data_IF_955908206211
#
_entry.id   IF_955908206211
#
_cell.length_a   1.000
_cell.length_b   1.000
_cell.length_c   1.000
_cell.angle_alpha   90.00
_cell.angle_beta   90.00
_cell.angle_gamma   90.00
#
_symmetry.space_group_name_H-M   'P 1'
#
loop_
_entity.id
_entity.type
_entity.pdbx_description
1 polymer ?
#
# COMPACT_ATOMS: atom_id res chain seq x y z
N UNK A 1 -26.87 -3.94 5.23
CA UNK A 1 -25.96 -4.77 4.17
C UNK A 1 -25.22 -4.66 2.69
N UNK A 2 -25.79 -4.34 1.88
CA UNK A 2 -25.30 -3.84 0.58
C UNK A 2 -24.13 -2.57 0.74
N UNK A 3 -24.61 -1.12 1.43
CA UNK A 3 -23.80 -0.20 1.84
C UNK A 3 -22.50 -0.68 2.53
N UNK A 4 -22.37 -1.91 3.34
CA UNK A 4 -21.51 -2.11 4.02
C UNK A 4 -20.40 -2.67 3.34
N UNK A 5 -20.79 -3.52 2.38
CA UNK A 5 -19.88 -4.84 1.20
C UNK A 5 -19.40 -3.66 0.21
N UNK A 6 -20.00 -2.49 -0.17
CA UNK A 6 -19.49 -1.49 -1.13
C UNK A 6 -18.30 -0.43 0.14
N UNK A 7 -18.83 -0.33 0.90
CA UNK A 7 -17.56 0.46 2.13
C UNK A 7 -16.55 -0.30 1.35
N UNK A 8 -16.85 -1.65 2.10
CA UNK A 8 -15.32 -2.68 3.16
C UNK A 8 -14.77 -2.47 1.24
N UNK A 9 -15.32 -2.53 0.10
CA UNK A 9 -14.77 -2.87 -1.13
C UNK A 9 -13.91 -1.62 -1.84
N UNK A 10 -14.26 -0.69 -1.46
CA UNK A 10 -13.55 0.49 -1.64
C UNK A 10 -12.76 1.01 -0.97
N UNK A 11 -12.89 0.69 0.50
CA UNK A 11 -11.97 0.79 1.33
C UNK A 11 -10.54 -0.02 1.17
N UNK A 12 -9.90 -1.12 0.79
CA UNK A 12 -9.96 -2.34 0.18
C UNK A 12 -9.43 -1.85 -1.00
N UNK A 13 -10.18 -1.01 -2.05
CA UNK A 13 -9.31 -0.49 -3.23
C UNK A 13 -8.56 0.78 -2.93
N UNK A 14 -9.13 1.88 -2.47
CA UNK A 14 -8.73 2.53 -2.06
C UNK A 14 -6.73 2.52 -1.22
N UNK A 15 -6.38 1.18 -0.32
CA UNK A 15 -5.89 1.24 0.16
C UNK A 15 -4.76 0.70 -0.68
N UNK A 16 -5.29 -0.79 -1.35
CA UNK A 16 -4.53 -1.22 -2.57
C UNK A 16 -4.04 -0.02 -3.54
N UNK A 17 -4.64 0.64 -4.03
CA UNK A 17 -4.25 1.53 -5.27
C UNK A 17 -3.03 3.08 -4.29
N UNK A 18 -3.85 3.30 -3.28
CA UNK A 18 -2.75 4.58 -2.96
C UNK A 18 -1.52 4.04 -2.23
N UNK A 19 -1.52 3.03 -1.69
CA UNK A 19 -0.06 2.00 -1.14
C UNK A 19 0.27 1.23 -2.45
N UNK A 20 -0.13 0.99 -3.93
CA UNK A 20 0.70 0.70 -5.01
C UNK A 20 1.46 1.85 -5.33
N UNK A 21 0.48 3.20 -5.94
CA UNK A 21 1.03 4.05 -6.44
C UNK A 21 1.83 4.58 -5.58
N UNK A 22 1.94 4.81 -4.22
CA UNK A 22 3.05 5.25 -2.99
C UNK A 22 4.14 4.21 -3.46
N UNK A 23 4.01 3.54 -3.35
CA UNK A 23 5.07 1.95 -2.85
C UNK A 23 6.15 2.12 -4.57
N UNK A 24 5.38 1.77 -5.71
CA UNK A 24 5.70 1.99 -7.44
C UNK A 24 6.38 2.89 -7.62
N UNK A 25 6.36 4.38 -7.40
CA UNK A 25 6.83 5.40 -7.42
C UNK A 25 8.22 5.33 -6.40
N UNK A 26 8.46 5.27 -5.23
CA UNK A 26 9.31 4.92 -4.23
C UNK A 26 10.07 4.07 -4.77
N UNK A 27 10.11 2.95 -5.43
CA UNK A 27 10.93 1.97 -5.67
C UNK A 27 10.93 2.29 -7.37
N UNK A 28 10.96 3.13 -7.49
CA UNK A 28 11.04 3.60 -8.77
C UNK A 28 12.07 5.17 -8.71
N UNK A 29 12.33 4.86 -7.95
CA UNK A 29 13.26 6.07 -7.46
C UNK A 29 14.36 5.37 -7.09
N UNK A 30 14.10 4.45 -6.40
CA UNK A 30 14.99 3.49 -5.66
C UNK A 30 15.64 2.76 -6.93
N UNK A 31 15.32 1.82 -8.16
CA UNK A 31 15.71 1.35 -9.07
C UNK A 31 16.22 2.30 -10.36
N UNK A 32 16.01 3.74 -10.16
CA UNK A 32 16.91 4.35 -11.07
C UNK A 32 18.64 5.02 -10.55
N UNK A 33 18.19 4.29 -8.89
CA UNK A 33 19.61 4.89 -8.16
C UNK A 33 20.69 3.66 -8.72
N UNK A 34 20.21 2.56 -8.61
CA UNK A 34 20.82 1.11 -8.97
C UNK A 34 21.21 0.64 -10.15
N UNK A 35 19.88 1.49 -11.31
CA UNK A 35 20.07 0.86 -12.21
C UNK A 35 19.69 2.13 -13.42
N UNK A 36 20.83 3.13 -13.42
CA UNK A 36 20.94 4.48 -14.30
C UNK A 36 20.44 3.97 -15.70
N UNK A 37 20.56 2.87 -16.54
CA UNK A 37 20.72 2.69 -17.57
C UNK A 37 19.61 2.21 -18.27
N UNK A 38 18.03 1.88 -17.52
CA UNK A 38 16.85 1.21 -18.27
C UNK A 38 15.79 2.23 -17.91
N UNK A 39 16.05 3.27 -18.88
CA UNK A 39 14.43 4.44 -18.99
C UNK A 39 13.46 3.97 -19.45
N UNK A 40 13.07 3.01 -20.10
CA UNK A 40 11.95 2.05 -20.54
C UNK A 40 11.14 1.78 -19.08
N UNK A 41 11.98 1.19 -18.36
CA UNK A 41 10.92 0.82 -16.93
C UNK A 41 11.00 1.77 -16.53
N UNK A 42 11.76 2.56 -15.96
CA UNK A 42 11.10 3.76 -15.19
C UNK A 42 9.91 4.58 -16.04
N UNK A 43 9.86 5.01 -17.05
CA UNK A 43 8.58 5.27 -17.80
C UNK A 43 7.82 4.43 -17.53
N UNK A 44 7.30 3.45 -17.58
CA UNK A 44 6.45 2.02 -17.27
C UNK A 44 6.14 3.08 -15.79
N UNK A 45 6.84 2.47 -15.15
CA UNK A 45 6.34 3.04 -13.43
C UNK A 45 5.72 4.42 -13.40
N UNK A 46 6.30 5.07 -14.05
CA UNK A 46 6.03 6.87 -14.15
C UNK A 46 4.43 7.00 -14.45
N UNK A 47 4.13 5.89 -15.29
CA UNK A 47 2.76 5.51 -16.05
C UNK A 47 1.76 4.92 -15.37
N UNK A 48 2.05 3.95 -14.68
CA UNK A 48 1.50 3.40 -13.71
C UNK A 48 1.28 3.98 -12.55
N UNK A 49 2.64 5.12 -12.22
CA UNK A 49 1.60 5.87 -10.93
C UNK A 49 0.44 7.11 -11.76
N UNK A 50 1.32 7.30 -12.70
CA UNK A 50 -0.15 8.49 -12.73
C UNK A 50 -1.54 7.98 -13.23
N UNK A 51 -1.53 6.50 -13.83
CA UNK A 51 -3.00 5.76 -13.98
C UNK A 51 -3.33 5.54 -12.34
N UNK A 52 -2.43 5.12 -11.72
CA UNK A 52 -2.96 4.92 -9.87
C UNK A 52 -3.55 6.43 -9.50
N UNK A 53 -2.55 7.37 -9.49
CA UNK A 53 -3.51 8.50 -9.38
C UNK A 53 -4.66 8.81 -9.69
N UNK A 54 -5.11 8.57 -11.01
CA UNK A 54 -6.32 9.04 -11.56
C UNK A 54 -7.33 7.86 -11.25
N UNK A 55 -6.77 6.71 -10.52
CA UNK A 55 -7.84 5.74 -10.07
C UNK A 55 -8.48 6.23 -9.09
N UNK A 56 -7.29 6.76 -8.15
CA UNK A 56 -7.13 7.00 -6.55
C UNK A 56 -8.18 7.99 -6.16
N UNK A 57 -7.99 8.96 -7.90
CA UNK A 57 -9.41 10.15 -7.36
C UNK A 57 -10.71 10.08 -7.61
N UNK A 58 -10.90 8.88 -8.21
CA UNK A 58 -12.35 8.20 -8.50
C UNK A 58 -12.39 7.38 -7.55
N UNK A 59 -11.65 6.69 -7.46
CA UNK A 59 -12.08 5.37 -5.74
C UNK A 59 -12.40 6.54 -4.45
N UNK A 60 -11.57 7.40 -4.00
CA UNK A 60 -11.78 8.53 -3.22
C UNK A 60 -13.01 9.65 -3.01
N UNK A 61 -13.42 10.06 -4.13
CA UNK A 61 -14.69 10.33 -4.59
C UNK A 61 -16.11 9.59 -4.37
N UNK A 62 -15.73 7.86 -4.33
CA UNK A 62 -16.86 6.93 -4.58
C UNK A 62 -16.85 6.74 -3.30
N UNK A 63 -15.77 6.96 -2.41
CA UNK A 63 -15.87 6.51 -0.79
C UNK A 63 -15.88 7.58 0.07
N UNK A 64 -15.86 8.90 -0.77
CA UNK A 64 -16.07 10.38 -0.08
C UNK A 64 -18.09 9.91 -0.07
N UNK A 65 -18.89 9.60 -1.03
CA UNK A 65 -20.25 9.25 -0.94
C UNK A 65 -20.82 8.51 -0.11
N UNK A 66 -19.92 7.41 -0.55
CA UNK A 66 -20.36 6.06 0.75
C UNK A 66 -20.27 6.69 2.74
N UNK A 67 -19.29 7.82 2.57
CA UNK A 67 -19.18 8.43 4.09
C UNK A 67 -20.41 9.32 4.19
N UNK A 68 -20.65 9.99 3.12
CA UNK A 68 -21.47 11.28 3.12
C UNK A 68 -22.77 11.21 3.26
N UNK A 69 -23.47 9.55 2.77
CA UNK A 69 -24.49 8.99 2.90
C UNK A 69 -24.51 8.36 4.36
N UNK A 70 -23.55 7.74 4.79
CA UNK A 70 -23.56 7.06 6.17
C UNK A 70 -23.78 7.78 7.25
N UNK A 71 -22.93 9.36 6.95
CA UNK A 71 -23.12 10.34 8.17
C UNK A 71 -24.37 11.15 8.49
N UNK A 72 -24.73 11.53 6.50
CA UNK A 72 -25.77 12.43 6.67
C UNK A 72 -27.19 11.46 6.99
N UNK A 73 -27.48 10.25 7.24
CA UNK A 73 -28.27 9.32 7.50
C UNK A 73 -29.28 8.76 6.17
N UNK A 74 -28.94 9.51 5.59
CA UNK A 74 -29.58 9.74 3.86
C UNK A 74 -29.99 8.16 3.23
N UNK A 75 -30.99 7.75 2.89
CA UNK A 75 -31.88 6.64 2.56
C UNK A 75 -31.25 6.42 1.62
N UNK A 76 -30.79 7.11 0.57
CA UNK A 76 -30.53 7.10 -1.17
C UNK A 76 -29.26 7.98 -1.45
N UNK A 77 -28.52 7.45 -2.44
CA UNK A 77 -27.41 8.76 -2.80
C UNK A 77 -28.06 10.35 -3.48
N UNK A 78 -29.65 9.94 -3.96
CA UNK A 78 -29.82 11.46 -4.76
C UNK A 78 -30.24 12.20 -3.92
N UNK A 79 -30.12 11.62 -2.61
CA UNK A 79 -30.70 12.85 -1.53
C UNK A 79 -29.17 13.85 -0.90
N UNK A 80 -28.34 13.11 -1.10
CA UNK A 80 -26.62 13.70 -1.02
C UNK A 80 -26.60 15.32 -2.16
N UNK A 81 -26.51 16.33 -1.35
CA UNK A 81 -26.42 17.66 -1.67
C UNK A 81 -25.39 18.57 -1.33
N UNK A 82 -25.20 19.51 -2.21
CA UNK A 82 -23.73 20.31 -1.68
C UNK A 82 -23.37 20.90 -0.10
N UNK A 83 -24.52 20.78 0.40
CA UNK A 83 -24.27 21.34 2.16
C UNK A 83 -23.78 20.15 3.08
N UNK A 84 -24.48 19.13 2.86
CA UNK A 84 -23.50 17.51 3.06
C UNK A 84 -22.27 17.53 2.88
N UNK A 85 -21.91 17.42 1.50
CA UNK A 85 -20.45 17.77 1.17
C UNK A 85 -19.44 18.38 1.89
N UNK A 86 -20.03 20.02 2.22
CA UNK A 86 -19.44 21.19 2.55
C UNK A 86 -19.58 21.23 4.13
N UNK A 87 -20.27 20.59 4.65
CA UNK A 87 -20.37 20.25 6.24
C UNK A 87 -19.07 19.15 6.45
N UNK A 88 -19.10 18.29 5.53
CA UNK A 88 -17.97 17.02 5.76
C UNK A 88 -16.74 17.56 5.59
N UNK A 89 -17.08 18.24 4.52
CA UNK A 89 -15.29 18.51 4.03
C UNK A 89 -14.64 19.90 4.88
N UNK A 90 -15.43 20.90 5.54
CA UNK A 90 -15.16 21.77 6.34
C UNK A 90 -14.99 21.70 7.84
N UNK A 91 -16.00 20.42 8.42
CA UNK A 91 -15.85 20.67 9.84
C UNK A 91 -15.31 19.19 10.29
N UNK A 92 -15.02 18.27 9.24
CA UNK A 92 -14.77 16.94 10.25
C UNK A 92 -13.13 16.37 9.22
N UNK A 93 -12.24 16.59 10.19
CA UNK A 93 -11.08 16.05 9.95
C UNK A 93 -10.99 14.89 8.50
N UNK A 94 -11.83 14.30 8.68
CA UNK A 94 -11.60 13.08 7.64
C UNK A 94 -11.70 13.65 6.20
N UNK A 95 -12.95 14.80 6.22
CA UNK A 95 -12.84 15.99 5.08
C UNK A 95 -12.00 16.65 4.55
N UNK A 96 -11.21 17.00 5.49
CA UNK A 96 -9.87 18.22 5.38
C UNK A 96 -8.98 17.26 4.47
N UNK A 97 -8.38 15.84 5.16
CA UNK A 97 -7.56 14.58 4.94
C UNK A 97 -7.94 14.54 3.66
N UNK A 98 -9.32 13.80 3.11
CA UNK A 98 -9.86 13.42 1.99
C UNK A 98 -9.39 15.35 0.72
N UNK A 99 -9.35 16.26 1.28
CA UNK A 99 -9.63 17.16 0.26
C UNK A 99 -7.77 17.45 0.02
N UNK A 100 -6.88 17.18 0.95
CA UNK A 100 -5.65 17.10 0.77
C UNK A 100 -5.13 16.03 0.04
N UNK A 101 -5.64 14.96 0.37
CA UNK A 101 -5.79 13.72 -0.72
C UNK A 101 -5.80 13.78 -2.09
N UNK A 102 -7.21 15.00 -2.56
CA UNK A 102 -7.52 14.59 -3.78
C UNK A 102 -5.99 15.97 -4.60
N UNK A 103 -6.07 17.04 -3.73
CA UNK A 103 -4.84 18.17 -4.02
C UNK A 103 -3.49 16.66 -4.72
N UNK A 104 -3.45 16.19 -3.57
CA UNK A 104 -1.74 15.51 -3.90
C UNK A 104 -2.04 14.51 -5.17
N UNK A 105 -3.28 13.69 -5.19
CA UNK A 105 -3.28 12.73 -6.00
C UNK A 105 -3.32 13.82 -7.21
N UNK A 106 -3.91 14.92 -7.94
CA UNK A 106 -4.02 15.75 -9.02
C UNK A 106 -2.32 16.67 -8.83
N UNK A 107 -1.99 16.77 -8.32
CA UNK A 107 -0.49 17.01 -8.06
C UNK A 107 0.77 15.99 -8.91
N UNK A 108 0.09 14.88 -8.40
CA UNK A 108 1.11 13.45 -9.10
C UNK A 108 0.13 13.82 -10.98
N UNK A 109 -0.69 13.28 -10.73
CA UNK A 109 -1.27 13.45 -12.22
C UNK A 109 -0.30 14.72 -13.51
N UNK A 110 -0.49 16.27 -12.78
CA UNK A 110 0.18 16.98 -13.49
C UNK A 110 1.99 16.64 -13.43
N UNK A 111 2.69 16.46 -12.23
CA UNK A 111 3.78 16.10 -12.84
C UNK A 111 4.11 14.96 -13.67
N UNK A 112 2.59 13.85 -13.79
CA UNK A 112 2.90 12.91 -15.28
C UNK A 112 3.57 13.63 -16.42
N UNK A 113 2.59 15.19 -16.90
CA UNK A 113 2.84 15.80 -17.87
C UNK A 113 3.71 16.43 -17.63
N UNK A 114 4.30 17.29 -16.77
CA UNK A 114 5.47 17.54 -17.12
C UNK A 114 6.72 17.61 -17.45
N UNK A 115 7.49 18.60 -18.24
CA UNK A 115 8.67 18.59 -18.80
C UNK A 115 9.36 18.40 -17.63
N UNK A 116 9.75 17.64 -16.28
CA UNK A 116 10.83 16.83 -15.53
C UNK A 116 11.95 15.82 -16.14
N UNK A 117 12.49 15.89 -15.53
CA UNK A 117 13.68 14.64 -16.00
C UNK A 117 13.06 13.46 -15.03
N UNK A 118 12.60 12.47 -15.41
CA UNK A 118 12.02 10.75 -15.09
C UNK A 118 11.92 11.02 -13.40
N UNK A 119 13.09 11.07 -13.17
CA UNK A 119 13.70 10.75 -11.59
C UNK A 119 12.90 12.13 -10.44
N UNK A 120 13.18 13.22 -10.86
CA UNK A 120 12.51 14.27 -10.54
C UNK A 120 10.74 13.97 -10.17
N UNK A 121 10.07 13.56 -11.99
CA UNK A 121 8.86 12.84 -11.88
C UNK A 121 8.40 11.91 -10.47
N UNK A 122 9.04 11.14 -10.39
CA UNK A 122 8.92 9.45 -10.01
C UNK A 122 9.47 10.53 -8.09
N UNK A 123 10.01 11.17 -7.70
CA UNK A 123 10.74 11.80 -6.38
C UNK A 123 9.63 12.47 -5.99
N UNK A 124 8.94 13.27 -6.59
CA UNK A 124 7.65 14.36 -6.47
C UNK A 124 6.78 13.36 -6.67
N UNK A 125 6.13 12.62 -7.17
CA UNK A 125 4.99 11.58 -6.95
C UNK A 125 5.24 10.41 -6.09
N UNK A 126 6.21 9.89 -5.12
CA UNK A 126 6.66 9.71 -4.21
C UNK A 126 6.19 10.29 -2.64
N UNK A 127 6.50 11.80 -2.71
CA UNK A 127 6.21 12.62 -1.68
C UNK A 127 4.57 12.80 -2.17
N UNK A 128 4.17 12.96 -3.02
CA UNK A 128 2.85 13.33 -3.07
C UNK A 128 1.96 11.90 -3.07
N UNK A 129 2.12 11.21 -3.34
CA UNK A 129 1.24 9.76 -2.74
C UNK A 129 1.49 9.24 -1.69
N UNK A 130 2.55 9.24 -0.99
CA UNK A 130 2.69 9.15 0.55
C UNK A 130 1.91 10.18 1.47
N UNK A 131 2.23 11.49 0.84
CA UNK A 131 0.70 12.51 1.39
C UNK A 131 -0.42 12.14 1.38
N UNK A 132 -0.88 11.24 -0.11
CA UNK A 132 -2.45 11.36 -0.04
C UNK A 132 -2.81 9.91 0.96
N UNK A 133 -1.79 8.64 0.71
CA UNK A 133 -1.77 6.98 1.34
C UNK A 133 -1.46 7.98 3.06
N UNK A 134 -1.09 8.75 4.30
CA UNK A 134 -0.90 9.28 5.47
C UNK A 134 -2.51 10.08 5.63
N UNK A 135 -3.15 10.35 4.85
CA UNK A 135 -4.38 11.19 4.97
C UNK A 135 -5.42 10.01 5.32
N UNK A 136 -5.16 8.39 4.58
CA UNK A 136 -6.11 7.47 5.48
C UNK A 136 -5.73 7.31 6.97
N UNK A 137 -4.77 7.47 7.85
CA UNK A 137 -4.55 7.51 9.32
C UNK A 137 -5.99 8.60 9.92
N UNK A 138 -6.54 9.55 8.91
CA UNK A 138 -8.01 10.24 9.33
C UNK A 138 -8.91 9.53 9.46
N UNK A 139 -8.80 8.61 8.27
CA UNK A 139 -10.12 7.56 8.28
C UNK A 139 -10.01 6.19 9.30
N UNK A 140 -8.92 6.01 10.60
CA UNK A 140 -8.86 4.90 10.83
C UNK A 140 -9.03 5.45 12.48
N UNK A 141 -8.83 4.64 13.27
CA UNK A 141 -8.93 4.18 15.13
C UNK A 141 -8.15 5.16 15.56
N UNK A 142 -6.84 5.76 14.75
CA UNK A 142 -6.03 6.52 15.54
C UNK A 142 -6.85 8.24 15.47
N UNK A 143 -8.04 8.29 14.74
CA UNK A 143 -8.26 9.90 14.78
C UNK A 143 -9.83 9.80 15.56
N UNK A 144 -9.81 8.80 16.45
CA UNK A 144 -10.85 8.81 17.58
C UNK A 144 -10.48 9.01 18.60
N UNK A 145 -9.01 8.96 19.05
CA UNK A 145 -8.32 9.06 20.08
C UNK A 145 -7.81 10.87 20.71
N UNK A 146 -8.07 11.28 21.50
CA UNK A 146 -7.64 12.89 21.89
C UNK A 146 -6.48 12.70 22.37
N UNK A 147 -5.51 14.18 23.04
CA UNK A 147 -4.61 14.43 23.39
C UNK A 147 -3.39 14.05 22.93
N UNK A 148 -2.21 13.69 23.67
CA UNK A 148 -1.38 13.60 23.19
C UNK A 148 -1.24 11.70 22.75
N UNK A 149 -1.82 11.07 23.27
CA UNK A 149 -2.02 9.42 22.95
C UNK A 149 -2.91 9.71 21.15
N UNK A 150 -3.57 10.25 21.23
CA UNK A 150 -4.06 10.46 19.96
C UNK A 150 -3.12 10.70 18.71
N UNK A 151 -2.02 11.39 19.41
CA UNK A 151 -1.12 12.13 18.19
C UNK A 151 0.21 10.61 17.90
N UNK A 152 0.46 9.95 19.12
CA UNK A 152 1.36 8.70 19.06
C UNK A 152 0.56 7.32 18.29
N UNK A 153 -1.12 7.97 18.71
CA UNK A 153 -1.36 6.45 17.64
C UNK A 153 -1.46 6.50 15.87
N UNK A 154 -1.83 8.50 15.22
CA UNK A 154 -1.93 9.04 14.25
C UNK A 154 -0.41 9.05 13.79
N UNK A 155 0.55 8.96 14.44
CA UNK A 155 1.75 9.06 13.79
C UNK A 155 2.18 7.58 13.18
N UNK A 156 1.95 6.30 14.54
CA UNK A 156 2.06 5.13 14.09
C UNK A 156 1.43 4.42 13.16
N UNK A 157 -0.03 4.97 12.89
CA UNK A 157 -0.72 4.21 11.53
C UNK A 157 -0.55 5.35 10.19
N UNK A 158 0.16 6.67 10.46
CA UNK A 158 0.92 6.82 9.11
C UNK A 158 2.04 6.23 8.93
N UNK A 159 2.96 5.73 9.85
CA UNK A 159 4.08 5.32 9.44
C UNK A 159 3.73 3.46 9.29
N UNK A 160 3.02 3.18 9.28
CA UNK A 160 2.90 1.79 9.70
C UNK A 160 1.96 1.45 7.96
N UNK A 161 1.30 2.69 7.64
CA UNK A 161 0.93 2.80 6.07
C UNK A 161 1.33 2.83 5.22
N UNK A 162 2.58 3.80 5.43
CA UNK A 162 3.96 4.21 4.75
C UNK A 162 4.28 2.89 4.09
N UNK A 163 5.39 2.56 5.79
CA UNK A 163 5.84 0.98 5.59
C UNK A 163 5.23 -0.05 5.16
N UNK A 164 4.15 -0.28 4.94
CA UNK A 164 2.98 -1.43 3.70
C UNK A 164 3.02 -0.70 2.60
N UNK A 165 2.48 0.59 2.44
CA UNK A 165 2.55 0.59 0.57
C UNK A 165 3.89 0.62 0.18
N UNK A 166 5.15 0.63 0.88
CA UNK A 166 6.16 0.77 0.24
C UNK A 166 6.65 -0.77 -0.15
N UNK A 167 6.35 -1.12 0.83
CA UNK A 167 5.92 -3.21 0.80
C UNK A 167 5.21 -3.42 -0.45
N UNK A 168 4.04 -3.05 -0.95
CA UNK A 168 3.04 -3.26 -1.74
C UNK A 168 3.42 -2.90 -3.10
N UNK A 169 4.39 -1.69 -3.10
CA UNK A 169 4.64 -0.93 -4.88
C UNK A 169 5.85 -2.02 -4.99
N UNK A 170 7.09 -1.88 -3.82
CA UNK A 170 7.88 -2.68 -4.43
C UNK A 170 7.49 -4.04 -5.12
N UNK A 171 6.51 -4.88 -4.29
CA UNK A 171 6.22 -6.28 -4.98
C UNK A 171 5.47 -6.15 -6.10
N UNK A 172 4.52 -5.00 -6.19
CA UNK A 172 3.94 -4.94 -7.34
C UNK A 172 5.10 -4.48 -8.59
N UNK A 173 6.07 -3.28 -8.46
CA UNK A 173 7.26 -3.37 -9.05
C UNK A 173 8.11 -4.72 -9.57
N UNK A 174 8.93 -5.27 -9.03
CA UNK A 174 9.00 -6.71 -8.78
C UNK A 174 8.31 -7.97 -9.87
N UNK A 175 6.75 -7.39 -9.30
CA UNK A 175 5.97 -8.61 -9.99
C UNK A 175 5.78 -8.44 -11.93
N UNK A 176 5.59 -6.85 -11.77
CA UNK A 176 5.68 -6.04 -13.35
C UNK A 176 6.89 -6.70 -14.06
N UNK A 177 7.76 -6.73 -13.27
CA UNK A 177 9.28 -6.83 -14.50
C UNK A 177 9.20 -8.28 -14.65
N UNK A 178 9.04 -9.51 -13.59
CA UNK A 178 8.96 -10.56 -13.31
C UNK A 178 8.11 -10.74 -14.45
N UNK A 179 6.79 -10.11 -15.07
CA UNK A 179 5.91 -10.73 -15.78
C UNK A 179 6.23 -10.39 -17.34
N UNK A 180 7.10 -9.20 -17.47
CA UNK A 180 7.60 -8.58 -18.98
C UNK A 180 7.49 -9.46 -19.56
N UNK A 181 7.44 -9.68 -21.14
CA UNK A 181 7.45 -10.79 -22.04
C UNK A 181 8.72 -10.81 -22.63
N UNK A 182 9.81 -9.94 -21.95
CA UNK A 182 11.37 -10.44 -21.94
C UNK A 182 11.95 -10.52 -21.16
N UNK A 183 11.37 -11.28 -19.78
CA UNK A 183 11.47 -11.27 -18.66
C UNK A 183 12.35 -12.75 -18.30
N UNK A 184 12.68 -13.51 -19.41
CA UNK A 184 13.46 -14.35 -19.17
C UNK A 184 14.83 -14.12 -20.19
N UNK A 185 14.85 -13.20 -20.67
CA UNK A 185 16.04 -12.86 -21.16
C UNK A 185 16.94 -12.47 -19.89
N UNK A 186 18.36 -12.72 -20.10
CA UNK A 186 19.10 -12.67 -19.40
C UNK A 186 19.22 -11.37 -18.75
N UNK A 187 19.11 -10.22 -19.30
CA UNK A 187 19.36 -8.71 -18.85
C UNK A 187 18.58 -8.46 -18.28
N UNK A 188 17.17 -9.29 -18.57
CA UNK A 188 15.70 -8.90 -17.42
C UNK A 188 16.35 -9.67 -16.13
N UNK A 189 16.94 -10.72 -16.14
CA UNK A 189 17.18 -11.45 -14.77
C UNK A 189 18.06 -11.32 -14.02
N UNK A 190 19.11 -10.51 -14.77
CA UNK A 190 20.18 -9.47 -14.35
C UNK A 190 19.47 -8.66 -12.96
N UNK A 191 18.54 -7.48 -14.11
CA UNK A 191 18.23 -6.42 -13.33
C UNK A 191 17.23 -6.89 -11.76
N UNK A 192 16.68 -7.86 -11.78
CA UNK A 192 15.82 -8.75 -11.11
C UNK A 192 16.54 -8.92 -9.93
N UNK A 193 17.42 -9.74 -10.14
CA UNK A 193 18.47 -10.18 -8.94
C UNK A 193 19.27 -8.78 -8.12
N UNK A 194 20.21 -8.06 -9.31
CA UNK A 194 20.59 -6.57 -8.81
C UNK A 194 19.53 -5.52 -7.40
N UNK A 195 18.05 -5.92 -8.41
CA UNK A 195 17.11 -5.21 -7.37
C UNK A 195 16.56 -5.66 -6.38
N UNK A 196 16.72 -7.44 -6.45
CA UNK A 196 16.16 -8.19 -5.38
C UNK A 196 17.09 -7.92 -3.83
N UNK A 197 18.53 -8.08 -4.63
CA UNK A 197 19.80 -7.91 -3.51
C UNK A 197 19.91 -6.36 -3.22
N UNK A 198 19.56 -5.49 -3.89
CA UNK A 198 19.81 -4.26 -3.23
C UNK A 198 18.38 -3.90 -2.37
N UNK A 199 17.30 -4.49 -2.47
CA UNK A 199 16.03 -4.03 -1.72
C UNK A 199 16.23 -5.12 -0.29
N UNK A 200 17.05 -5.66 -0.14
CA UNK A 200 16.73 -6.27 1.49
C UNK A 200 17.26 -5.61 2.39
N UNK A 201 18.32 -4.83 2.32
CA UNK A 201 18.59 -3.38 3.56
C UNK A 201 16.96 -2.87 3.66
N UNK A 202 16.44 -2.31 2.81
CA UNK A 202 14.82 -1.47 2.59
C UNK A 202 13.93 -2.46 3.28
N UNK A 203 13.85 -3.67 2.49
CA UNK A 203 13.05 -4.20 3.30
C UNK A 203 13.14 -4.66 4.47
N UNK A 204 13.96 -4.65 5.22
CA UNK A 204 14.60 -5.10 6.29
C UNK A 204 13.71 -4.04 7.38
N UNK A 205 14.36 -2.82 6.91
CA UNK A 205 13.74 -1.56 7.34
C UNK A 205 12.43 -1.15 7.69
N UNK A 206 11.68 -2.14 6.22
CA UNK A 206 10.03 -1.89 5.99
C UNK A 206 9.78 -2.77 7.18
N UNK A 207 10.15 -4.26 7.02
CA UNK A 207 9.79 -5.28 7.81
C UNK A 207 9.78 -4.50 9.64
N UNK A 208 10.74 -4.44 10.01
CA UNK A 208 11.53 -3.78 11.25
C UNK A 208 9.74 -2.76 11.52
N UNK A 209 9.73 -1.63 10.82
CA UNK A 209 9.21 -0.46 11.16
C UNK A 209 7.55 -0.81 10.93
N UNK A 210 6.98 -1.92 10.00
CA UNK A 210 5.67 -2.56 10.57
C UNK A 210 5.61 -3.38 11.87
N UNK A 211 6.80 -3.81 12.17
CA UNK A 211 6.31 -5.00 13.64
C UNK A 211 6.07 -4.14 14.63
N UNK A 212 7.33 -3.16 14.69
CA UNK A 212 7.14 -2.05 15.76
C UNK A 212 6.19 -1.25 15.70
N UNK A 213 5.70 -0.71 14.62
CA UNK A 213 3.77 0.24 14.67
C UNK A 213 2.91 -0.61 14.72
N UNK A 214 2.95 -1.97 14.15
CA UNK A 214 1.96 -2.93 14.26
C UNK A 214 1.60 -3.48 15.97
N UNK A 215 2.51 -3.36 16.46
CA UNK A 215 2.59 -3.60 18.39
C UNK A 215 2.16 -2.30 18.66
N UNK A 216 2.63 -1.45 18.45
CA UNK A 216 2.14 0.06 19.06
C UNK A 216 0.42 0.51 18.76
N UNK A 217 0.28 0.01 17.43
CA UNK A 217 -1.58 0.15 16.76
C UNK A 217 -1.98 -0.87 17.56
N UNK A 218 -2.23 -1.96 17.72
CA UNK A 218 -2.24 -3.24 18.91
C UNK A 218 -2.77 -2.71 19.83
N UNK A 219 -1.56 -2.24 21.02
CA UNK A 219 -2.11 -2.10 22.21
C UNK A 219 -2.36 -0.68 22.38
N UNK A 220 -2.17 0.27 21.28
CA UNK A 220 -2.94 1.42 21.39
C UNK A 220 -4.85 1.28 21.11
N UNK A 221 -5.25 0.14 20.59
CA UNK A 221 -6.72 -0.18 19.33
C UNK A 221 -7.45 -1.13 20.50
N UNK A 222 -6.39 -2.33 20.98
CA UNK A 222 -6.64 -3.43 21.96
C UNK A 222 -6.55 -3.59 23.00
N UNK A 223 -5.51 -2.75 23.65
CA UNK A 223 -4.86 -2.86 24.72
C UNK A 223 -3.66 -3.94 25.16
N UNK A 224 -3.28 -4.46 26.42
CA UNK A 224 -2.22 -5.22 26.46
C UNK A 224 -3.43 -6.47 26.78
N UNK A 225 -4.34 -6.77 26.61
CA UNK A 225 -5.58 -8.22 26.84
C UNK A 225 -5.33 -9.15 25.42
N UNK A 226 -5.10 -10.42 25.86
CA UNK A 226 -4.86 -11.04 23.95
C UNK A 226 -6.50 -11.73 24.04
N UNK A 227 -7.56 -11.75 24.99
CA UNK A 227 -9.03 -12.12 25.05
C UNK A 227 -10.01 -11.51 24.05
N UNK A 228 -9.63 -10.90 23.43
CA UNK A 228 -10.23 -10.00 22.25
C UNK A 228 -9.82 -11.36 21.35
N UNK A 229 -8.63 -11.09 20.78
CA UNK A 229 -8.26 -11.91 19.85
C UNK A 229 -9.06 -13.41 19.36
N UNK A 230 -9.03 -14.21 20.37
CA UNK A 230 -10.19 -15.26 20.28
C UNK A 230 -11.77 -15.56 20.73
N UNK A 231 -12.15 -13.96 20.86
CA UNK A 231 -13.42 -14.20 21.09
C UNK A 231 -14.45 -13.18 20.11
N UNK A 232 -13.70 -12.75 19.48
CA UNK A 232 -14.60 -11.22 18.65
C UNK A 232 -14.14 -11.46 17.33
N UNK A 233 -14.76 -11.11 16.01
CA UNK A 233 -14.84 -11.47 14.41
C UNK A 233 -13.45 -10.37 14.16
N UNK A 234 -13.51 -9.23 15.13
CA UNK A 234 -12.28 -8.47 14.89
C UNK A 234 -10.70 -9.10 15.73
N UNK A 235 -10.85 -9.72 16.18
CA UNK A 235 -9.68 -10.72 16.88
C UNK A 235 -9.24 -11.82 15.62
N UNK A 236 -10.21 -12.39 15.33
CA UNK A 236 -9.86 -13.53 14.44
C UNK A 236 -9.24 -13.20 13.02
N UNK A 237 -10.07 -12.32 12.55
CA UNK A 237 -9.40 -11.37 11.09
C UNK A 237 -8.16 -10.49 11.86
N UNK A 238 -7.63 -10.07 12.67
CA UNK A 238 -6.32 -9.74 12.78
C UNK A 238 -5.80 -10.93 13.50
N UNK A 239 -5.68 -11.81 13.97
CA UNK A 239 -4.79 -13.07 14.07
C UNK A 239 -4.40 -13.48 12.51
N UNK A 240 -5.90 -13.62 11.97
CA UNK A 240 -5.30 -14.06 10.33
C UNK A 240 -4.81 -13.00 9.49
N UNK A 241 -4.54 -11.87 9.40
CA UNK A 241 -3.90 -10.84 9.33
C UNK A 241 -2.54 -11.01 9.68
N UNK A 242 -2.25 -11.39 11.25
CA UNK A 242 -0.62 -11.84 11.41
C UNK A 242 -0.12 -12.85 11.32
N UNK A 243 -1.04 -14.03 10.91
CA UNK A 243 -0.40 -15.52 10.09
C UNK A 243 -0.27 -15.17 8.99
N UNK A 244 -0.99 -14.28 7.69
CA UNK A 244 -0.28 -13.92 6.31
C UNK A 244 0.89 -13.31 6.53
N UNK A 245 1.00 -12.48 7.46
CA UNK A 245 2.11 -11.36 7.20
C UNK A 245 3.51 -12.26 7.81
N UNK A 246 3.62 -13.28 9.17
CA UNK A 246 4.25 -14.38 9.33
C UNK A 246 4.70 -15.13 7.99
N UNK A 247 3.77 -15.47 7.67
CA UNK A 247 3.92 -16.11 5.95
C UNK A 247 4.66 -15.91 4.89
N UNK A 248 4.15 -14.11 5.10
CA UNK A 248 5.08 -13.63 4.27
C UNK A 248 6.41 -13.15 4.24
N UNK A 249 7.02 -12.84 5.73
CA UNK A 249 8.10 -13.04 6.04
C UNK A 249 8.77 -14.00 5.78
N UNK A 250 8.28 -15.36 5.93
CA UNK A 250 9.00 -16.40 5.52
C UNK A 250 9.36 -16.96 4.13
N UNK A 251 7.87 -16.47 3.11
CA UNK A 251 8.23 -16.02 1.85
C UNK A 251 9.69 -15.03 1.85
N UNK A 252 9.35 -13.89 2.22
CA UNK A 252 10.84 -12.99 1.79
C UNK A 252 12.07 -13.73 2.31
N UNK A 253 11.83 -14.56 3.33
CA UNK A 253 13.47 -14.78 4.05
C UNK A 253 13.91 -15.59 2.84
N UNK A 254 12.83 -16.75 2.04
CA UNK A 254 13.23 -17.92 1.21
C UNK A 254 13.20 -16.63 0.08
N UNK A 255 12.87 -15.89 -0.21
CA UNK A 255 13.63 -15.33 -1.45
C UNK A 255 14.89 -14.67 -0.94
N UNK A 256 15.20 -14.45 -0.20
CA UNK A 256 16.25 -13.36 -0.04
C UNK A 256 17.35 -14.06 0.43
N UNK A 257 17.39 -15.52 0.99
CA UNK A 257 18.22 -16.27 1.35
C UNK A 257 18.44 -17.40 0.27
N UNK A 258 17.57 -18.04 -0.60
CA UNK A 258 17.47 -19.20 -1.10
C UNK A 258 17.25 -18.56 -2.48
N UNK A 259 15.95 -18.02 -2.48
CA UNK A 259 15.56 -17.91 -4.48
C UNK A 259 16.71 -17.14 -5.31
N UNK A 260 16.85 -15.87 -4.41
CA UNK A 260 17.80 -14.76 -5.32
C UNK A 260 19.62 -15.44 -5.41
N UNK A 261 19.91 -16.04 -4.38
CA UNK A 261 21.20 -16.42 -4.61
C UNK A 261 21.19 -17.88 -5.42
N UNK A 262 20.24 -18.50 -5.79
CA UNK A 262 20.06 -19.93 -6.94
C UNK A 262 19.64 -19.13 -8.26
N UNK A 263 18.99 -18.02 -8.32
CA UNK A 263 19.30 -17.08 -8.96
C UNK A 263 20.39 -16.49 -10.01
N UNK A 264 20.93 -15.87 -9.00
CA UNK A 264 22.43 -15.77 -9.28
C UNK A 264 23.65 -16.69 -9.77
N UNK A 265 23.43 -17.62 -9.00
CA UNK A 265 24.08 -19.10 -9.47
C UNK A 265 23.72 -19.69 -10.93
N UNK A 266 22.14 -19.53 -11.14
CA UNK A 266 22.00 -20.10 -12.02
C UNK A 266 22.55 -19.06 -13.27
N UNK A 267 22.37 -17.47 -13.32
CA UNK A 267 22.92 -16.47 -14.29
C UNK A 267 24.82 -17.38 -14.79
N UNK A 268 25.14 -17.47 -13.76
CA UNK A 268 26.95 -17.98 -14.29
C UNK A 268 26.53 -19.15 -14.82
N UNK A 269 25.44 -20.39 -14.53
CA UNK A 269 25.71 -21.58 -14.89
C UNK A 269 24.86 -21.61 -16.43
N UNK A 270 24.46 -20.72 -16.71
CA UNK A 270 23.28 -20.50 -18.36
C UNK A 270 21.86 -21.32 -17.70
N UNK A 271 21.16 -22.08 -16.64
CA UNK A 271 19.97 -22.86 -16.73
C UNK A 271 19.02 -21.53 -16.20
N UNK A 272 18.91 -20.26 -16.69
CA UNK A 272 18.07 -19.25 -15.95
C UNK A 272 16.53 -19.70 -15.97
N UNK A 273 16.18 -20.28 -16.86
CA UNK A 273 14.58 -20.37 -16.57
C UNK A 273 13.98 -20.87 -15.12
N UNK A 274 14.55 -21.75 -14.94
CA UNK A 274 13.81 -22.65 -13.80
C UNK A 274 14.00 -22.16 -12.68
N UNK A 275 14.84 -21.02 -12.40
CA UNK A 275 15.40 -19.81 -11.12
C UNK A 275 14.25 -18.95 -10.89
N UNK A 276 14.15 -18.58 -12.50
CA UNK A 276 13.12 -17.32 -12.46
C UNK A 276 11.65 -17.55 -12.60
N UNK A 277 11.39 -19.21 -12.84
CA UNK A 277 9.78 -19.40 -12.65
C UNK A 277 9.97 -19.52 -11.37
N UNK A 278 10.73 -19.95 -10.50
CA UNK A 278 10.37 -20.33 -8.44
C UNK A 278 10.42 -18.95 -8.12
N UNK A 279 11.34 -17.96 -8.66
CA UNK A 279 11.16 -16.51 -8.04
C UNK A 279 9.55 -15.69 -8.53
N UNK A 280 9.42 -16.04 -9.93
CA UNK A 280 8.00 -15.57 -10.05
C UNK A 280 7.29 -15.86 -9.34
N UNK A 281 6.66 -17.45 -9.04
CA UNK A 281 5.58 -18.46 -8.36
C UNK A 281 5.85 -17.60 -6.82
N UNK A 282 7.29 -17.16 -6.06
CA UNK A 282 7.22 -16.89 -5.02
C UNK A 282 6.60 -15.45 -4.96
N UNK A 283 7.03 -14.32 -6.21
CA UNK A 283 6.48 -13.25 -5.73
C UNK A 283 4.41 -12.95 -5.80
N UNK A 284 4.45 -13.87 -6.93
CA UNK A 284 3.15 -14.18 -7.04
C UNK A 284 2.16 -14.84 -5.71
N UNK A 285 2.91 -15.34 -4.94
CA UNK A 285 2.05 -16.01 -3.57
C UNK A 285 2.38 -14.92 -2.76
N UNK A 286 3.38 -14.21 -2.64
CA UNK A 286 3.71 -12.95 -1.58
C UNK A 286 2.30 -12.00 -1.88
N UNK A 287 2.19 -11.75 -3.36
CA UNK A 287 0.83 -10.46 -3.78
C UNK A 287 -0.14 -11.06 -3.39
N UNK A 288 -0.31 -11.94 -3.74
CA UNK A 288 -1.70 -12.80 -3.17
C UNK A 288 -1.81 -12.80 -1.52
N UNK A 289 -0.87 -13.11 -0.62
CA UNK A 289 -0.75 -12.54 0.30
C UNK A 289 -1.17 -11.28 0.77
N UNK A 290 -0.59 -10.21 0.09
CA UNK A 290 -1.24 -8.76 0.61
C UNK A 290 -2.18 -8.54 0.42
N UNK A 291 -2.58 -8.75 -0.88
CA UNK A 291 -3.87 -8.55 -1.07
C UNK A 291 -5.12 -9.14 -0.07
N UNK A 292 -4.76 -10.29 0.51
CA UNK A 292 -5.80 -11.05 1.56
C UNK A 292 -5.34 -9.97 3.18
N UNK A 293 -4.09 -9.74 3.40
CA UNK A 293 -3.82 -8.87 3.62
C UNK A 293 -4.43 -7.15 3.78
N UNK A 294 -4.76 -6.67 3.37
CA UNK A 294 -5.47 -5.32 2.79
C UNK A 294 -6.79 -6.05 2.86
N UNK A 295 -6.92 -6.82 2.37
CA UNK A 295 -8.83 -7.24 2.64
C UNK A 295 -8.97 -7.51 4.02
N UNK A 296 -8.58 -8.32 5.03
CA UNK A 296 -8.83 -8.07 6.16
C UNK A 296 -8.63 -7.08 7.06
N UNK A 297 -7.65 -5.50 6.63
CA UNK A 297 -7.41 -3.93 7.11
C UNK A 297 -8.81 -3.26 6.56
N UNK A 298 -9.30 -3.91 5.61
CA UNK A 298 -10.48 -2.94 5.20
C UNK A 298 -11.44 -3.34 5.80
N UNK A 299 -11.52 -4.93 6.34
CA UNK A 299 -12.73 -4.99 7.18
C UNK A 299 -12.58 -4.58 8.51
N UNK A 300 -11.57 -4.71 9.20
CA UNK A 300 -11.55 -4.71 10.37
C UNK A 300 -11.45 -3.17 10.70
N UNK A 301 -11.53 -2.41 9.24
CA UNK A 301 -11.61 -0.71 9.56
C UNK A 301 -13.03 -0.19 9.92
N UNK A 302 -13.96 -1.25 9.71
CA UNK A 302 -15.56 -0.94 9.90
C UNK A 302 -15.88 -1.58 11.03
N UNK A 303 -15.00 -2.69 11.51
CA UNK A 303 -15.59 -3.26 12.55
C UNK A 303 -15.21 -2.44 14.09
N UNK A 304 -15.76 -2.79 14.88
CA UNK A 304 -15.48 -2.10 16.47
C UNK A 304 -14.48 -2.64 17.02
N UNK A 305 -13.65 -2.57 17.83
CA UNK A 305 -12.56 -3.52 18.49
C UNK A 305 -13.49 -4.47 19.95
N UNK A 306 -14.08 -3.08 20.29
CA UNK A 306 -14.44 -3.84 21.43
C UNK A 306 -16.15 -4.58 21.69
N UNK A 307 -16.35 -4.70 20.40
CA UNK A 307 -17.45 -5.91 20.88
C UNK A 307 -16.89 -7.24 20.11
#
# INVERSE_FOLDING_TARGET
MADEWINIALRFAVYMDLGATFGVSLFGVYALRLDSRSPPIAQRYARVVAAGALVGITLSVGAMAVLAKAMSGAATYGELNSNIFEMIISETAVGIAWSVRLLALAACVGLAMAKLRIVHRLIGSAALSALALATMAWSGHGAMSEGAQGYVHLASDITHLLAAGAWVGALFAFVMLAMHRDATTNKSVEILSRLSNGFAQVGTVIVATLVVTGIVNYLLIVGASVKPIFTTLYGGLLALKIALFIGMLGLAAANRFQLSPRLEMALSSGDHAQAAVLLRRSLVIEACMVVLVIACVAWLGVLSPAK
#
